data_IF_110367720203
#
_entry.id   IF_110367720203
#
_cell.length_a   1.000
_cell.length_b   1.000
_cell.length_c   1.000
_cell.angle_alpha   90.00
_cell.angle_beta   90.00
_cell.angle_gamma   90.00
#
_symmetry.space_group_name_H-M   'P 1'
#
loop_
_entity.id
_entity.type
_entity.pdbx_description
1 polymer ?
#
# COMPACT_ATOMS: atom_id res chain seq x y z
N UNK A 1 -5.15 6.21 -6.56
CA UNK A 1 -4.83 4.61 -6.31
C UNK A 1 -3.39 4.52 -7.17
N UNK A 2 -2.63 3.82 -6.32
CA UNK A 2 -1.19 2.97 -7.27
C UNK A 2 -1.32 1.74 -6.95
N UNK A 3 -1.22 0.67 -8.42
CA UNK A 3 -1.19 -0.51 -8.26
C UNK A 3 0.36 -1.16 -7.31
N UNK A 4 -0.06 -1.86 -6.57
CA UNK A 4 1.37 -2.70 -6.11
C UNK A 4 2.11 -3.88 -7.44
N UNK A 5 3.04 -3.85 -7.18
CA UNK A 5 3.68 -4.82 -8.31
C UNK A 5 4.21 -5.98 -7.68
N UNK A 6 4.14 -6.10 -5.87
CA UNK A 6 3.94 -7.72 -5.57
C UNK A 6 3.88 -7.00 -3.61
N UNK A 7 3.89 -8.23 -3.07
CA UNK A 7 3.37 -8.43 -1.66
C UNK A 7 4.57 -9.47 -0.79
N UNK A 8 5.03 -9.07 0.12
CA UNK A 8 5.70 -10.52 0.70
C UNK A 8 5.41 -10.66 2.10
N UNK A 9 4.83 -11.98 2.87
CA UNK A 9 4.60 -12.16 3.99
C UNK A 9 5.64 -12.56 5.06
N UNK A 10 6.02 -11.39 5.99
CA UNK A 10 6.76 -10.73 6.89
C UNK A 10 6.90 -11.54 8.19
N UNK A 11 6.01 -11.64 8.67
CA UNK A 11 5.19 -12.42 9.84
C UNK A 11 3.49 -13.09 9.61
N UNK A 12 3.25 -13.98 10.59
CA UNK A 12 1.74 -14.46 10.64
C UNK A 12 0.68 -13.31 10.05
N UNK A 13 1.32 -12.38 10.42
CA UNK A 13 -0.12 -11.12 10.18
C UNK A 13 0.44 -9.96 9.65
N UNK A 14 1.84 -10.17 8.82
CA UNK A 14 1.78 -8.72 8.96
C UNK A 14 2.71 -8.89 6.63
N UNK A 15 1.98 -8.60 6.08
CA UNK A 15 2.29 -8.04 4.65
C UNK A 15 3.44 -6.91 4.22
N UNK A 16 4.14 -7.06 3.58
CA UNK A 16 4.78 -5.67 2.99
C UNK A 16 4.25 -6.09 1.63
N UNK A 17 3.81 -4.60 1.18
CA UNK A 17 3.80 -4.83 -0.32
C UNK A 17 4.46 -3.55 -1.06
N UNK A 18 5.19 -3.44 -2.25
CA UNK A 18 6.01 -2.96 -3.10
C UNK A 18 5.04 -2.21 -4.11
N UNK A 19 5.79 -0.99 -4.19
CA UNK A 19 4.61 -0.29 -5.88
C UNK A 19 5.67 1.04 -5.46
N UNK A 20 5.58 1.43 -7.22
CA UNK A 20 6.03 2.59 -7.77
C UNK A 20 5.59 3.60 -6.89
N UNK A 21 6.29 4.60 -6.41
CA UNK A 21 6.01 6.34 -6.15
C UNK A 21 7.32 7.06 -6.18
N UNK A 22 6.88 8.48 -6.00
CA UNK A 22 8.55 9.58 -6.44
C UNK A 22 8.91 9.95 -5.42
N UNK A 23 9.66 10.82 -5.21
CA UNK A 23 10.74 11.41 -4.13
C UNK A 23 9.73 11.57 -3.16
N UNK A 24 10.26 10.35 -1.78
CA UNK A 24 10.17 10.79 -0.27
C UNK A 24 9.34 12.07 0.38
N UNK A 25 10.40 12.77 -0.04
CA UNK A 25 9.67 14.47 0.59
C UNK A 25 8.74 15.06 -0.06
N UNK A 26 8.31 14.33 -1.65
CA UNK A 26 6.93 14.99 -2.10
C UNK A 26 6.14 14.19 -1.73
N UNK A 27 6.03 12.83 -1.99
CA UNK A 27 5.07 11.93 -1.94
C UNK A 27 5.03 10.54 -0.53
N UNK A 28 3.54 10.79 -0.11
CA UNK A 28 3.56 10.21 1.16
C UNK A 28 2.58 8.64 0.63
N UNK A 29 2.14 7.71 1.13
CA UNK A 29 1.21 6.46 0.89
C UNK A 29 0.48 6.37 2.15
N UNK A 30 -0.38 5.93 2.30
CA UNK A 30 -1.82 4.89 3.17
C UNK A 30 -1.80 3.64 2.30
N UNK A 31 -2.57 2.75 3.13
CA UNK A 31 -3.31 2.05 2.69
C UNK A 31 -5.17 1.65 3.50
N UNK A 32 -5.34 1.04 2.46
CA UNK A 32 -6.85 0.53 2.72
C UNK A 32 -6.93 -0.74 2.55
N UNK A 33 -7.45 -1.67 4.23
CA UNK A 33 -7.60 -2.65 4.08
C UNK A 33 -9.03 -3.38 4.23
N UNK A 34 -9.36 -4.27 3.56
CA UNK A 34 -10.46 -5.16 3.57
C UNK A 34 -10.57 -6.55 4.02
N UNK A 35 -10.52 -7.07 4.91
CA UNK A 35 -10.74 -8.52 5.40
C UNK A 35 -11.55 -9.41 5.37
N UNK A 36 -11.82 -10.12 4.88
CA UNK A 36 -12.87 -11.58 5.19
C UNK A 36 -11.98 -12.61 5.81
N UNK A 37 -13.09 -13.74 6.11
CA UNK A 37 -12.09 -15.31 6.54
C UNK A 37 -11.31 -15.53 5.45
N UNK A 38 -11.62 -15.52 4.55
CA UNK A 38 -10.52 -16.14 3.07
C UNK A 38 -10.19 -15.18 2.15
N UNK A 39 -9.89 -13.58 2.30
CA UNK A 39 -9.38 -12.85 1.64
C UNK A 39 -8.70 -11.67 2.37
N UNK A 40 -7.76 -10.87 1.31
CA UNK A 40 -7.08 -9.71 2.35
C UNK A 40 -6.92 -8.72 1.17
N UNK A 41 -8.02 -7.83 1.14
CA UNK A 41 -8.16 -6.83 -0.28
C UNK A 41 -7.06 -5.69 0.09
N UNK A 42 -6.39 -5.18 -0.64
CA UNK A 42 -5.37 -3.85 -0.07
C UNK A 42 -5.37 -3.05 -1.48
N UNK A 43 -5.56 -1.82 -1.55
CA UNK A 43 -5.55 -0.63 -1.93
C UNK A 43 -4.29 0.15 -1.21
N UNK A 44 -3.28 0.87 -2.40
CA UNK A 44 -1.80 1.36 -2.12
C UNK A 44 -2.85 3.18 -2.44
N UNK A 45 -2.98 4.21 -1.46
CA UNK A 45 -2.92 5.29 -2.15
C UNK A 45 -1.66 6.09 -1.95
N UNK A 46 -1.16 6.37 -3.00
CA UNK A 46 -0.11 7.88 -3.17
C UNK A 46 -0.51 8.78 -3.23
N UNK A 47 0.08 10.10 -2.79
CA UNK A 47 -0.44 11.38 -2.71
C UNK A 47 0.80 11.93 -2.46
N UNK A 48 0.68 13.78 -2.35
CA UNK A 48 1.69 15.01 -2.53
C UNK A 48 1.37 15.12 -0.71
N UNK A 49 2.07 14.95 -0.09
CA UNK A 49 2.83 15.40 1.08
C UNK A 49 2.14 17.03 1.50
N UNK A 50 1.61 17.26 2.58
CA UNK A 50 1.30 19.05 2.54
C UNK A 50 2.04 19.54 2.93
N UNK A 51 3.30 19.61 3.28
CA UNK A 51 4.74 20.06 3.11
C UNK A 51 5.62 19.63 2.32
N UNK A 52 5.24 19.27 1.44
CA UNK A 52 6.28 19.01 0.11
C UNK A 52 6.88 20.21 -0.38
N UNK A 53 8.41 20.04 -0.88
CA UNK A 53 8.88 21.33 -1.52
C UNK A 53 7.98 22.00 -2.71
N UNK A 54 7.89 22.70 -2.95
CA UNK A 54 7.80 23.52 -4.50
C UNK A 54 8.46 22.87 -5.42
N UNK A 55 9.51 22.13 -5.99
CA UNK A 55 9.94 21.83 -6.68
C UNK A 55 9.99 20.21 -6.19
N UNK A 56 9.63 19.35 -7.05
CA UNK A 56 9.48 17.87 -6.81
C UNK A 56 10.13 17.31 -8.04
N UNK A 57 11.23 16.63 -8.17
CA UNK A 57 11.93 16.00 -9.22
C UNK A 57 11.30 14.89 -9.67
N UNK A 58 10.49 14.37 -10.98
CA UNK A 58 9.92 13.71 -11.53
C UNK A 58 11.17 12.36 -11.26
N UNK A 59 10.86 11.22 -10.52
CA UNK A 59 11.31 10.05 -10.31
C UNK A 59 10.34 9.06 -10.25
N UNK A 60 10.76 7.81 -10.33
CA UNK A 60 10.35 6.44 -10.08
C UNK A 60 11.18 5.55 -9.26
N UNK A 61 10.63 5.43 -7.68
CA UNK A 61 11.05 4.98 -6.98
C UNK A 61 10.27 3.74 -6.64
N UNK A 62 10.57 2.79 -5.94
CA UNK A 62 10.00 1.40 -5.30
C UNK A 62 9.88 1.93 -4.28
N UNK A 63 8.62 1.88 -3.62
CA UNK A 63 8.25 2.16 -1.89
C UNK A 63 7.85 0.81 -1.59
N UNK A 64 8.08 1.22 -0.28
CA UNK A 64 6.63 -0.17 0.59
C UNK A 64 5.98 0.29 1.58
N UNK A 65 5.32 -0.47 1.58
CA UNK A 65 4.52 -0.29 2.77
C UNK A 65 4.18 -1.35 3.85
N UNK A 66 3.91 -1.32 5.07
CA UNK A 66 3.69 -2.72 5.69
C UNK A 66 1.97 -2.60 6.55
N UNK A 67 1.67 -3.53 6.21
CA UNK A 67 -0.12 -3.74 6.56
C UNK A 67 0.27 -4.96 7.60
N UNK A 68 -0.57 -4.51 8.36
CA UNK A 68 -0.85 -5.42 9.41
C UNK A 68 -2.46 -6.19 9.43
N UNK A 69 -2.80 -7.53 9.34
CA UNK A 69 -4.08 -7.77 9.39
C UNK A 69 -4.07 -8.40 10.75
N UNK A 70 -6.00 -8.22 10.94
CA UNK A 70 -6.52 -8.53 11.90
C UNK A 70 -6.38 -9.78 12.57
N UNK A 71 -6.40 -10.78 11.68
CA UNK A 71 -6.64 -12.26 11.27
C UNK A 71 -5.09 -13.11 10.57
N UNK A 72 -4.68 -13.87 11.18
CA UNK A 72 -2.98 -14.65 10.50
C UNK A 72 -3.55 -14.57 8.89
N UNK A 73 -2.72 -14.53 8.47
CA UNK A 73 -2.78 -14.63 6.81
C UNK A 73 -2.91 -15.82 6.13
N UNK A 74 -2.62 -16.93 7.33
CA UNK A 74 -2.97 -17.85 6.77
C UNK A 74 -3.78 -19.09 5.03
N UNK A 75 -3.06 -18.33 3.94
CA UNK A 75 -3.30 -18.92 3.50
C UNK A 75 -4.68 -18.35 2.45
N UNK A 76 -4.91 -17.38 3.02
CA UNK A 76 -5.88 -16.56 2.75
C UNK A 76 -5.56 -15.06 1.63
N UNK A 77 -6.35 -15.34 0.46
CA UNK A 77 -6.17 -14.89 -0.94
C UNK A 77 -5.49 -13.03 -0.76
N UNK A 78 -4.64 -12.95 -1.40
CA UNK A 78 -4.20 -11.46 -1.19
C UNK A 78 -4.64 -10.60 -2.77
N UNK A 79 -5.44 -9.42 -2.39
CA UNK A 79 -5.58 -8.59 -3.72
C UNK A 79 -6.09 -7.66 -3.92
N UNK A 80 -5.55 -6.68 -4.74
CA UNK A 80 -5.48 -5.65 -5.43
C UNK A 80 -7.11 -5.03 -5.11
N UNK A 81 -7.04 -4.54 -4.04
CA UNK A 81 -8.46 -3.42 -3.53
C UNK A 81 -8.60 -2.80 -5.03
N UNK A 82 -9.48 -2.92 -5.93
CA UNK A 82 -10.23 -1.82 -6.97
C UNK A 82 -10.90 -0.76 -6.77
N UNK A 83 -11.88 -0.71 -5.71
CA UNK A 83 -12.67 0.20 -5.60
C UNK A 83 -12.60 0.75 -4.27
N UNK A 84 -12.04 1.79 -3.82
CA UNK A 84 -12.00 2.26 -1.95
C UNK A 84 -13.15 3.44 -2.12
N UNK A 85 -13.62 3.02 -1.31
CA UNK A 85 -14.73 4.10 -0.36
C UNK A 85 -14.02 4.87 0.10
N UNK A 86 -13.10 6.07 -0.19
CA UNK A 86 -12.72 6.89 0.62
C UNK A 86 -13.64 7.71 1.13
N UNK A 87 -13.75 7.43 2.34
CA UNK A 87 -14.71 8.67 2.79
C UNK A 87 -14.02 10.27 3.50
#
# INVERSE_FOLDING_TARGET
>A
MVRWSGYKQVSDNQLRFSFASGDKRCYGSRVVVEETSTTIDVATISGTLPDAPDMCTTIARQATVLVTTSQPIAGRQVRQLANVKVH
#
